data_IF_404285029802
#
_entry.id   IF_404285029802
#
_cell.length_a   1.000
_cell.length_b   1.000
_cell.length_c   1.000
_cell.angle_alpha   90.00
_cell.angle_beta   90.00
_cell.angle_gamma   90.00
#
_symmetry.space_group_name_H-M   'P 1'
#
loop_
_entity.id
_entity.type
_entity.pdbx_description
1 polymer ?
#
# COMPACT_ATOMS: atom_id res chain seq x y z
N UNK A 1 -2.97 40.18 -0.32
CA UNK A 1 -1.50 39.87 0.36
C UNK A 1 -0.16 39.06 -0.45
N UNK A 2 0.90 39.93 -1.16
CA UNK A 2 1.53 39.23 -1.70
C UNK A 2 2.94 38.82 -0.78
N UNK A 3 2.97 37.56 -0.90
CA UNK A 3 3.72 37.05 0.07
C UNK A 3 5.02 36.08 -1.20
N UNK A 4 6.36 36.43 -0.41
CA UNK A 4 7.32 35.63 -1.15
C UNK A 4 7.12 34.43 -1.40
N UNK A 5 7.35 33.36 -2.45
CA UNK A 5 7.07 31.86 -2.73
C UNK A 5 5.37 31.78 -3.15
N UNK A 6 4.66 32.74 -3.73
CA UNK A 6 3.67 32.42 -3.89
C UNK A 6 3.45 32.62 -5.39
N UNK A 7 2.14 32.99 -6.31
CA UNK A 7 2.03 33.11 -7.11
C UNK A 7 1.71 34.92 -7.53
N UNK A 8 1.60 34.76 -6.26
CA UNK A 8 1.24 36.74 -6.35
C UNK A 8 -0.18 37.06 -6.82
N UNK A 9 -1.12 36.15 -6.59
CA UNK A 9 -2.42 35.98 -7.10
C UNK A 9 -3.60 35.77 -6.34
N UNK A 10 -3.10 35.75 -5.06
CA UNK A 10 -4.04 35.58 -3.67
C UNK A 10 -4.64 34.07 -3.36
N UNK A 11 -4.00 33.51 -4.25
CA UNK A 11 -4.64 31.92 -3.74
C UNK A 11 -3.04 31.28 -3.28
N UNK A 12 -3.11 30.83 -1.96
CA UNK A 12 -2.28 30.03 -1.08
C UNK A 12 -2.99 28.46 -1.25
N UNK A 13 -3.68 28.21 -2.19
CA UNK A 13 -3.90 26.93 -1.98
C UNK A 13 -3.71 26.01 -2.86
N UNK A 14 -2.90 26.82 -4.40
CA UNK A 14 -2.45 26.58 -5.39
C UNK A 14 -1.86 24.76 -5.36
N UNK A 15 -0.41 25.12 -4.76
CA UNK A 15 0.13 23.72 -4.45
C UNK A 15 -0.32 22.94 -3.75
N UNK A 16 -1.17 23.04 -2.96
CA UNK A 16 -2.15 22.09 -1.97
C UNK A 16 -2.97 21.47 -2.80
N UNK A 17 -3.33 22.51 -4.00
CA UNK A 17 -4.45 21.36 -4.69
C UNK A 17 -3.96 20.87 -6.01
N UNK A 18 -2.59 21.24 -6.10
CA UNK A 18 -2.01 20.38 -7.13
C UNK A 18 -1.13 19.10 -6.44
N UNK A 19 -0.54 19.08 -5.37
CA UNK A 19 -0.18 18.27 -4.62
C UNK A 19 -1.25 17.13 -4.25
N UNK A 20 -2.71 17.07 -4.04
CA UNK A 20 -4.16 16.56 -3.83
C UNK A 20 -4.21 15.67 -5.12
N UNK A 21 -3.66 15.79 -6.21
CA UNK A 21 -3.93 15.31 -7.29
C UNK A 21 -3.38 13.11 -7.27
N UNK A 22 -2.01 13.83 -6.50
CA UNK A 22 -1.22 12.76 -6.56
C UNK A 22 -0.32 12.39 -4.66
N UNK A 23 -1.44 12.94 -4.52
CA UNK A 23 -1.91 12.48 -2.43
C UNK A 23 -2.77 11.46 -2.23
N UNK A 24 -3.04 10.28 -1.65
CA UNK A 24 -4.16 9.74 -1.14
C UNK A 24 -5.13 10.69 0.11
N UNK A 25 -4.26 11.81 0.69
CA UNK A 25 -5.03 12.59 1.32
C UNK A 25 -3.99 13.43 1.33
N UNK A 26 -5.02 14.76 2.41
CA UNK A 26 -4.64 16.02 1.81
C UNK A 26 -5.10 17.05 3.46
N UNK A 27 -4.00 17.29 4.15
CA UNK A 27 -4.27 17.45 5.96
C UNK A 27 -4.02 19.27 5.80
N UNK A 28 -4.58 19.98 6.69
CA UNK A 28 -3.98 21.45 6.28
C UNK A 28 -4.60 21.76 8.04
N UNK A 29 -3.19 22.03 8.72
CA UNK A 29 -3.16 22.66 10.13
C UNK A 29 -3.85 23.55 10.22
N UNK A 30 -4.61 24.37 10.30
CA UNK A 30 -5.24 25.47 10.50
C UNK A 30 -5.56 25.82 11.68
N UNK A 31 -6.29 24.57 12.15
CA UNK A 31 -7.33 25.08 13.69
C UNK A 31 -6.14 23.74 14.97
N UNK A 32 -5.64 24.64 15.91
CA UNK A 32 -5.37 23.98 17.06
C UNK A 32 -6.01 22.45 17.99
N UNK A 33 -7.58 22.74 17.65
CA UNK A 33 -8.32 22.01 18.24
C UNK A 33 -8.39 20.39 17.29
N UNK A 34 -7.90 20.49 15.71
CA UNK A 34 -8.13 19.75 14.68
C UNK A 34 -6.54 19.18 14.57
N UNK A 35 -5.47 19.11 14.77
CA UNK A 35 -4.58 19.64 14.14
C UNK A 35 -3.85 17.72 14.79
N UNK A 36 -4.07 17.35 15.95
CA UNK A 36 -3.48 15.90 15.87
C UNK A 36 -4.58 14.52 15.32
N UNK A 37 -5.87 15.83 15.59
CA UNK A 37 -6.66 14.13 14.80
C UNK A 37 -6.25 13.95 12.97
N UNK A 38 -5.94 15.54 12.68
CA UNK A 38 -5.71 15.34 11.30
C UNK A 38 -4.20 14.80 10.46
N UNK A 39 -3.03 15.05 11.64
CA UNK A 39 -1.83 14.45 11.77
C UNK A 39 -2.26 12.49 11.36
N UNK A 40 -2.78 12.45 12.43
CA UNK A 40 -3.15 11.02 13.00
C UNK A 40 -3.67 9.95 11.77
N UNK A 41 -4.96 10.65 10.89
CA UNK A 41 -5.49 10.25 9.89
C UNK A 41 -4.65 10.33 8.85
N UNK A 42 -4.07 11.49 8.40
CA UNK A 42 -2.82 11.84 6.91
C UNK A 42 -1.87 10.28 7.15
N UNK A 43 -1.72 10.03 8.17
CA UNK A 43 -0.01 9.11 8.55
C UNK A 43 -1.01 7.50 8.78
N UNK A 44 -2.24 8.14 9.29
CA UNK A 44 -2.75 6.20 8.79
C UNK A 44 -3.43 5.71 7.62
N UNK A 45 -3.71 6.84 6.57
CA UNK A 45 -4.01 6.57 5.00
C UNK A 45 -2.68 6.61 4.23
N UNK A 46 -1.87 7.12 4.87
CA UNK A 46 -0.21 6.94 4.14
C UNK A 46 -0.06 5.47 4.56
N UNK A 47 -0.12 4.64 5.49
CA UNK A 47 0.43 3.40 5.70
C UNK A 47 -0.64 2.60 5.33
N UNK A 48 -1.78 2.80 5.36
CA UNK A 48 -3.06 1.69 4.89
C UNK A 48 -2.83 1.87 3.66
N UNK A 49 -2.52 3.09 2.67
CA UNK A 49 -3.08 3.15 1.21
C UNK A 49 -1.33 2.60 0.73
N UNK A 50 -0.37 3.11 1.44
CA UNK A 50 0.91 2.64 0.63
C UNK A 50 0.99 4.01 -0.73
N UNK A 51 0.55 5.11 0.04
CA UNK A 51 0.62 6.43 -1.20
C UNK A 51 0.69 7.73 -0.33
N UNK A 52 1.51 8.70 -0.67
CA UNK A 52 1.75 9.76 -0.14
C UNK A 52 0.62 10.51 0.04
N UNK A 53 0.88 11.11 1.65
CA UNK A 53 -0.02 12.50 1.85
C UNK A 53 1.12 13.63 1.94
N UNK A 54 -0.16 14.66 1.83
CA UNK A 54 0.24 16.34 1.99
C UNK A 54 -0.28 17.10 2.97
N UNK A 55 1.02 17.45 3.75
CA UNK A 55 0.61 17.86 5.01
C UNK A 55 1.12 19.41 5.10
N UNK A 56 -0.19 20.43 5.13
CA UNK A 56 0.20 21.68 5.13
C UNK A 56 0.17 22.39 6.95
N UNK A 57 1.62 22.88 7.24
CA UNK A 57 1.82 23.39 8.79
C UNK A 57 2.07 25.05 7.93
N UNK A 58 1.13 25.61 8.84
CA UNK A 58 1.10 27.23 8.59
C UNK A 58 2.31 27.41 9.73
N UNK A 59 2.94 28.18 9.53
CA UNK A 59 4.30 28.91 10.06
C UNK A 59 3.90 29.31 11.73
N UNK A 60 2.96 29.76 11.76
CA UNK A 60 1.92 30.61 12.87
C UNK A 60 1.49 29.54 14.03
N UNK A 61 1.42 28.20 13.46
CA UNK A 61 0.68 27.19 14.04
C UNK A 61 2.04 26.24 14.48
N UNK A 62 3.05 26.46 14.18
CA UNK A 62 4.12 25.50 14.08
C UNK A 62 4.58 25.42 16.10
N UNK A 63 4.37 26.84 16.20
CA UNK A 63 4.72 26.67 18.12
C UNK A 63 3.49 26.74 18.44
N UNK A 64 2.51 26.80 18.27
CA UNK A 64 1.45 26.44 19.03
C UNK A 64 0.95 25.23 19.69
N UNK A 65 0.43 25.12 21.28
CA UNK A 65 0.01 24.02 21.70
C UNK A 65 -0.94 23.82 21.54
N UNK A 66 -0.97 22.16 21.23
CA UNK A 66 -2.42 21.25 21.01
C UNK A 66 -2.79 20.28 22.23
N UNK A 67 -3.66 20.24 22.18
CA UNK A 67 -4.30 18.55 22.99
C UNK A 67 -2.84 17.76 22.65
N UNK A 68 -3.13 16.93 23.94
CA UNK A 68 -1.62 15.87 23.71
C UNK A 68 -1.94 14.50 24.35
N UNK A 69 -3.23 14.25 24.79
CA UNK A 69 -3.68 13.22 24.70
C UNK A 69 -3.85 11.62 24.10
N UNK A 70 -3.95 12.69 22.71
CA UNK A 70 -3.94 11.58 21.43
C UNK A 70 -2.04 10.59 21.90
N UNK A 71 -1.34 11.66 22.19
CA UNK A 71 -0.34 10.68 22.13
C UNK A 71 -0.04 9.29 23.23
N UNK A 72 -1.05 9.32 23.87
CA UNK A 72 -0.71 7.58 24.68
C UNK A 72 -1.47 7.07 24.44
N UNK A 73 -2.04 6.62 22.88
CA UNK A 73 -2.81 5.91 22.45
C UNK A 73 -2.34 5.88 20.93
N UNK A 74 -1.13 4.73 20.52
CA UNK A 74 -0.99 4.57 19.44
C UNK A 74 -2.16 4.49 18.16
N UNK A 75 -1.50 4.98 16.71
CA UNK A 75 -2.11 5.47 15.67
C UNK A 75 -2.70 3.89 15.41
N UNK A 76 -3.49 3.39 15.32
CA UNK A 76 -4.29 2.32 14.58
C UNK A 76 -4.16 2.47 12.95
N UNK A 77 -3.13 1.62 13.02
CA UNK A 77 -2.21 0.84 11.49
C UNK A 77 -2.74 -0.23 11.09
N UNK A 78 -3.99 -0.69 11.81
CA UNK A 78 -4.77 -2.06 11.12
C UNK A 78 -5.56 -2.04 9.85
N UNK A 79 -5.17 -2.91 8.83
CA UNK A 79 -5.54 -3.01 7.65
C UNK A 79 -7.43 -3.26 8.24
N UNK A 80 -7.92 -2.29 7.35
CA UNK A 80 -9.67 -2.37 7.22
C UNK A 80 -10.32 -4.12 7.08
N UNK A 81 -11.20 -4.27 7.63
CA UNK A 81 -11.63 -5.50 8.10
C UNK A 81 -12.00 -5.60 6.66
N UNK A 82 -12.54 -6.42 5.93
CA UNK A 82 -13.15 -7.02 4.86
C UNK A 82 -14.54 -7.40 5.33
N UNK A 83 -15.53 -6.79 4.06
CA UNK A 83 -17.02 -7.95 3.95
C UNK A 83 -16.69 -9.65 4.35
N UNK A 84 -17.25 -10.03 5.09
CA UNK A 84 -17.23 -11.22 5.36
C UNK A 84 -17.46 -12.03 4.05
N UNK A 85 -18.82 -12.23 3.70
CA UNK A 85 -19.43 -12.94 2.70
C UNK A 85 -18.74 -12.30 1.01
N UNK A 86 -17.81 -11.53 1.12
CA UNK A 86 -17.04 -11.27 0.00
C UNK A 86 -16.02 -12.00 -0.18
N UNK A 87 -15.28 -12.04 1.12
CA UNK A 87 -13.63 -12.78 1.08
C UNK A 87 -13.89 -13.93 1.37
N UNK A 88 -15.27 -14.81 1.75
CA UNK A 88 -15.51 -15.86 1.27
C UNK A 88 -15.89 -16.39 0.02
N UNK A 89 -16.40 -15.41 -0.78
CA UNK A 89 -16.75 -15.62 -2.18
C UNK A 89 -15.37 -15.67 -2.88
N UNK A 90 -14.50 -15.18 -2.73
CA UNK A 90 -13.73 -14.23 -3.37
C UNK A 90 -12.82 -15.66 -3.30
N UNK A 91 -12.34 -16.34 -1.88
CA UNK A 91 -11.74 -17.33 -1.12
C UNK A 91 -12.04 -18.75 -2.15
N UNK A 92 -13.56 -18.98 -1.96
CA UNK A 92 -14.01 -19.87 -2.69
C UNK A 92 -13.58 -20.09 -4.36
N UNK A 93 -14.23 -19.18 -5.13
CA UNK A 93 -13.59 -18.83 -6.33
C UNK A 93 -11.88 -19.11 -6.49
N UNK A 94 -11.41 -18.22 -5.61
CA UNK A 94 -9.84 -18.86 -6.17
C UNK A 94 -9.34 -20.46 -6.13
N UNK A 95 -10.28 -21.25 -4.72
CA UNK A 95 -9.72 -22.43 -4.64
C UNK A 95 -10.37 -23.28 -5.93
N UNK A 96 -11.37 -22.81 -6.18
CA UNK A 96 -12.09 -23.55 -7.38
C UNK A 96 -11.25 -23.38 -8.66
N UNK A 97 -10.64 -22.33 -9.18
CA UNK A 97 -9.85 -22.45 -10.05
C UNK A 97 -8.31 -23.44 -9.78
N UNK A 98 -7.80 -22.62 -8.32
CA UNK A 98 -6.53 -23.59 -7.98
C UNK A 98 -6.56 -25.18 -8.51
N UNK A 99 -7.93 -25.56 -8.00
CA UNK A 99 -8.23 -26.85 -7.67
C UNK A 99 -8.42 -28.09 -9.36
N UNK A 100 -8.71 -26.89 -10.20
CA UNK A 100 -9.17 -27.22 -11.43
C UNK A 100 -7.65 -27.11 -12.72
N UNK A 101 -6.39 -26.73 -12.00
CA UNK A 101 -5.39 -25.93 -12.72
C UNK A 101 -4.78 -27.52 -12.77
N UNK A 102 -4.15 -27.58 -13.76
CA UNK A 102 -2.65 -28.93 -13.72
C UNK A 102 -1.84 -28.19 -13.81
N UNK A 103 -1.55 -26.43 -13.89
CA UNK A 103 -0.43 -26.28 -13.65
C UNK A 103 -0.23 -24.54 -12.85
N UNK A 104 -0.74 -24.60 -11.44
CA UNK A 104 -0.55 -23.41 -11.22
C UNK A 104 0.45 -23.13 -10.64
N UNK A 105 0.79 -21.51 -10.87
CA UNK A 105 2.24 -21.02 -9.93
C UNK A 105 1.37 -20.14 -9.00
N UNK A 106 2.39 -19.21 -8.33
CA UNK A 106 2.36 -18.50 -7.71
C UNK A 106 3.30 -16.83 -8.19
N UNK A 107 2.95 -15.89 -9.18
CA UNK A 107 3.94 -14.64 -8.91
C UNK A 107 3.69 -13.45 -8.34
N UNK A 108 4.66 -13.37 -7.65
CA UNK A 108 4.63 -12.02 -6.55
C UNK A 108 5.24 -10.86 -7.63
N UNK A 109 4.70 -9.81 -7.07
CA UNK A 109 4.88 -8.08 -7.55
C UNK A 109 5.70 -7.24 -6.19
N UNK A 110 5.44 -5.72 -6.79
CA UNK A 110 5.83 -4.93 -6.06
C UNK A 110 4.75 -4.75 -4.65
N UNK A 111 3.24 -4.84 -5.14
CA UNK A 111 2.48 -5.01 -4.03
C UNK A 111 2.61 -5.65 -3.23
N UNK A 112 2.84 -7.17 -2.97
CA UNK A 112 3.18 -7.42 -2.07
C UNK A 112 4.34 -6.90 -0.76
N UNK A 113 5.42 -6.52 -1.44
CA UNK A 113 6.09 -5.68 -0.36
C UNK A 113 5.74 -4.33 0.08
N UNK A 114 4.53 -3.69 -0.71
CA UNK A 114 4.37 -2.74 -0.53
C UNK A 114 3.17 -2.23 0.35
N UNK A 115 2.47 -3.16 0.32
CA UNK A 115 1.54 -3.72 1.01
C UNK A 115 1.53 -4.74 2.35
N UNK A 116 3.13 -5.29 2.65
CA UNK A 116 3.01 -5.41 3.64
C UNK A 116 2.71 -7.26 3.60
N UNK A 117 2.46 -7.98 2.67
CA UNK A 117 1.95 -9.61 3.11
C UNK A 117 2.54 -10.57 2.40
N UNK A 118 3.85 -9.94 2.69
CA UNK A 118 4.75 -11.43 2.85
C UNK A 118 4.98 -12.38 3.59
N UNK A 119 4.82 -12.60 4.57
CA UNK A 119 4.47 -13.52 5.25
C UNK A 119 3.40 -14.09 4.88
N UNK A 120 1.85 -13.64 4.52
CA UNK A 120 1.03 -14.62 4.37
C UNK A 120 1.41 -15.19 2.39
N UNK A 121 2.41 -14.14 1.53
CA UNK A 121 2.91 -14.86 0.53
C UNK A 121 3.65 -16.17 0.74
N UNK A 122 4.74 -16.42 1.71
CA UNK A 122 5.20 -17.11 2.38
C UNK A 122 5.24 -18.27 2.76
N UNK A 123 3.84 -18.12 3.67
CA UNK A 123 2.88 -19.11 4.47
C UNK A 123 2.15 -20.05 2.63
N UNK A 124 1.28 -19.24 1.99
CA UNK A 124 1.03 -19.71 1.00
C UNK A 124 1.93 -20.61 0.20
N UNK A 125 3.23 -20.50 0.11
CA UNK A 125 4.26 -20.92 -1.32
C UNK A 125 4.55 -22.12 -0.79
N UNK A 126 4.71 -22.32 0.96
CA UNK A 126 5.44 -22.89 1.74
C UNK A 126 3.78 -24.54 1.74
N UNK A 127 2.79 -23.84 2.29
CA UNK A 127 1.65 -25.04 2.51
C UNK A 127 1.23 -25.93 0.54
N UNK A 128 1.27 -24.90 -0.56
CA UNK A 128 0.86 -25.22 -1.24
C UNK A 128 1.81 -26.06 -2.24
N UNK A 129 3.11 -25.71 -2.51
CA UNK A 129 4.46 -25.70 -2.82
C UNK A 129 4.75 -25.42 -4.52
N UNK A 130 3.76 -24.73 -4.51
CA UNK A 130 4.06 -24.90 -5.96
C UNK A 130 5.08 -23.62 -6.42
N UNK A 131 5.11 -23.61 -7.90
CA UNK A 131 6.42 -22.61 -8.37
C UNK A 131 6.25 -20.85 -7.99
N UNK A 132 7.18 -20.73 -7.81
CA UNK A 132 7.17 -19.00 -7.06
C UNK A 132 8.02 -18.32 -8.12
N UNK A 133 7.09 -17.42 -8.86
CA UNK A 133 8.41 -16.48 -9.51
C UNK A 133 8.32 -14.91 -9.20
N UNK A 134 8.60 -14.54 -9.42
CA UNK A 134 8.88 -12.86 -9.42
C UNK A 134 8.80 -11.71 -10.14
N UNK A 135 7.97 -10.69 -10.51
CA UNK A 135 8.41 -9.33 -11.22
C UNK A 135 9.84 -8.87 -10.63
N UNK A 136 10.31 -8.25 -11.99
CA UNK A 136 11.44 -7.12 -11.65
C UNK A 136 11.68 -5.97 -10.69
N UNK A 137 9.64 -5.95 -10.40
CA UNK A 137 9.78 -4.59 -9.28
C UNK A 137 9.18 -5.61 -7.73
N UNK A 138 9.35 -6.88 -8.23
CA UNK A 138 9.13 -7.63 -6.96
C UNK A 138 10.09 -8.05 -6.28
N UNK A 139 11.68 -7.92 -6.92
CA UNK A 139 12.68 -8.55 -6.62
C UNK A 139 12.89 -8.21 -5.23
N UNK A 140 13.13 -9.13 -4.10
CA UNK A 140 13.24 -9.60 -3.11
C UNK A 140 11.95 -9.92 -2.00
N UNK A 141 10.90 -9.59 -2.57
CA UNK A 141 9.73 -10.40 -2.30
C UNK A 141 9.81 -11.70 -1.68
N UNK A 142 10.80 -12.57 -2.12
CA UNK A 142 10.95 -14.32 -1.89
C UNK A 142 12.25 -14.16 -1.15
N UNK A 143 12.15 -14.93 -0.17
CA UNK A 143 13.09 -15.48 0.41
C UNK A 143 14.71 -16.67 -0.33
N UNK A 144 13.57 -17.28 -1.04
CA UNK A 144 14.11 -18.59 -1.72
C UNK A 144 12.91 -18.48 -3.03
N UNK A 145 13.44 -17.67 -4.05
CA UNK A 145 13.34 -17.95 -5.54
C UNK A 145 14.47 -19.57 -5.73
N UNK A 146 13.91 -20.40 -5.76
CA UNK A 146 14.44 -21.86 -5.95
C UNK A 146 15.15 -21.80 -7.61
N UNK A 147 14.99 -20.86 -8.36
CA UNK A 147 15.51 -20.04 -9.53
C UNK A 147 16.25 -18.79 -9.71
N UNK A 148 17.16 -18.72 -8.52
CA UNK A 148 18.40 -17.88 -8.82
C UNK A 148 19.56 -18.62 -9.57
N UNK A 149 19.16 -20.03 -10.30
CA UNK A 149 20.09 -20.45 -11.31
C UNK A 149 19.41 -19.85 -13.07
N UNK A 150 20.23 -19.09 -13.52
CA UNK A 150 19.26 -18.41 -14.63
C UNK A 150 18.74 -19.30 -15.66
N UNK A 151 18.43 -20.58 -15.77
CA UNK A 151 18.01 -21.46 -16.29
C UNK A 151 16.41 -21.87 -16.94
N UNK A 152 15.66 -20.83 -16.46
CA UNK A 152 14.46 -21.46 -16.77
C UNK A 152 13.18 -20.66 -17.47
N UNK A 153 13.61 -19.51 -18.24
CA UNK A 153 12.70 -18.88 -18.94
C UNK A 153 12.21 -19.52 -20.20
N UNK A 154 13.52 -20.28 -20.18
CA UNK A 154 12.87 -21.26 -21.90
C UNK A 154 12.05 -22.75 -21.10
N UNK A 155 11.73 -23.11 -19.98
CA UNK A 155 10.97 -23.81 -20.30
C UNK A 155 9.24 -23.69 -19.61
N UNK A 156 8.90 -22.42 -19.52
CA UNK A 156 7.66 -22.19 -19.69
C UNK A 156 6.95 -22.00 -20.83
N UNK A 157 8.19 -21.72 -21.93
CA UNK A 157 7.21 -21.85 -23.06
C UNK A 157 6.27 -23.09 -23.40
N UNK A 158 7.14 -23.70 -23.18
CA UNK A 158 6.92 -25.63 -23.62
C UNK A 158 5.28 -25.96 -22.53
N UNK A 159 5.44 -25.51 -21.33
CA UNK A 159 3.64 -26.05 -20.82
C UNK A 159 3.49 -24.60 -20.87
N UNK A 160 1.80 -24.90 -21.29
CA UNK A 160 0.83 -23.54 -21.24
C UNK A 160 0.70 -23.20 -20.25
N UNK A 161 1.20 -22.78 -18.83
CA UNK A 161 0.49 -22.22 -17.88
C UNK A 161 -0.56 -21.58 -17.84
N UNK A 162 -1.46 -21.46 -17.17
CA UNK A 162 -2.46 -20.61 -16.82
C UNK A 162 -2.10 -19.64 -16.03
N UNK A 163 -2.04 -18.68 -16.12
CA UNK A 163 -1.54 -17.28 -14.86
C UNK A 163 -2.38 -16.84 -14.32
N UNK A 164 -2.91 -17.43 -13.15
CA UNK A 164 -3.32 -17.11 -11.92
C UNK A 164 -2.97 -15.65 -11.64
N UNK A 165 -3.24 -14.33 -11.42
CA UNK A 165 -3.33 -13.05 -11.74
C UNK A 165 -3.84 -13.01 -10.49
N UNK A 166 -4.10 -12.93 -9.56
CA UNK A 166 -4.52 -12.42 -8.34
C UNK A 166 -4.75 -11.18 -8.00
#
# INVERSE_FOLDING_TARGET
>A
MLLHHTLGNDDFNVLANMSSQISCDTARLNKPSEIANQIDHALRECWTRSRPVYIILPTDMAEKKIEGARLDTPIDLTEPKNEPEREDYVVDVVLRYLHAAKSPIILVDACAIRHRVLDEVHELAEKTRLPVFVTPMGKGATRRAPYEDDRPFLECRRAGAEILAL
#
